data_IF_119344771995
#
_entry.id   IF_119344771995
#
_cell.length_a   1.000
_cell.length_b   1.000
_cell.length_c   1.000
_cell.angle_alpha   90.00
_cell.angle_beta   90.00
_cell.angle_gamma   90.00
#
_symmetry.space_group_name_H-M   'P 1'
#
loop_
_entity.id
_entity.type
_entity.pdbx_description
1 polymer ?
#
# COMPACT_ATOMS: atom_id res chain seq x y z
N UNK A 1 11.51 -26.15 42.31
CA UNK A 1 12.02 -24.69 42.71
C UNK A 1 12.51 -23.76 42.37
N UNK A 2 11.94 -22.84 42.05
CA UNK A 2 11.06 -21.19 42.23
C UNK A 2 12.48 -20.48 41.97
N UNK A 3 11.64 -19.38 41.06
CA UNK A 3 11.93 -18.13 41.16
C UNK A 3 11.44 -17.33 39.99
N UNK A 4 9.58 -16.86 40.25
CA UNK A 4 9.10 -15.83 40.13
C UNK A 4 9.93 -14.81 39.54
N UNK A 5 10.09 -14.14 38.76
CA UNK A 5 10.55 -12.50 38.44
C UNK A 5 9.39 -11.87 38.25
N UNK A 6 8.77 -10.82 39.04
CA UNK A 6 7.87 -9.51 39.14
C UNK A 6 8.17 -8.68 38.49
N UNK A 7 7.85 -8.13 37.53
CA UNK A 7 7.30 -6.68 37.51
C UNK A 7 6.69 -6.26 36.88
N UNK A 8 5.54 -6.41 37.47
CA UNK A 8 4.35 -5.42 37.27
C UNK A 8 4.69 -3.66 37.83
N UNK A 9 4.79 -3.23 36.87
CA UNK A 9 4.39 -1.53 37.77
C UNK A 9 3.56 -0.95 37.80
N UNK A 10 2.62 -1.26 38.76
CA UNK A 10 1.09 -0.47 38.62
C UNK A 10 1.30 1.12 38.87
N UNK A 11 0.74 1.31 38.11
CA UNK A 11 0.68 3.27 37.69
C UNK A 11 -0.51 3.18 38.98
N UNK A 12 0.03 3.98 39.91
CA UNK A 12 -0.94 4.54 40.77
C UNK A 12 -1.02 6.33 40.25
N UNK A 13 -3.20 6.22 39.79
CA UNK A 13 -3.49 7.47 39.95
C UNK A 13 -3.29 8.09 41.54
N UNK A 14 -3.07 9.46 41.87
CA UNK A 14 -3.12 9.85 43.47
C UNK A 14 -4.14 10.66 42.66
N UNK A 15 -5.05 9.94 43.16
CA UNK A 15 -6.54 10.98 43.55
C UNK A 15 -6.45 12.27 44.44
N UNK A 16 -6.16 13.55 44.59
CA UNK A 16 -6.36 14.48 45.05
C UNK A 16 -7.63 15.01 45.62
N UNK A 17 -8.21 14.45 46.41
CA UNK A 17 -9.62 15.34 46.24
C UNK A 17 -9.78 16.64 46.16
N UNK A 18 -10.21 17.41 45.50
CA UNK A 18 -10.81 18.76 45.83
C UNK A 18 -12.45 19.11 46.21
N UNK A 19 -12.71 20.05 46.73
CA UNK A 19 -13.76 20.02 47.64
C UNK A 19 -14.71 20.19 46.74
N UNK A 20 -16.42 19.37 47.12
CA UNK A 20 -17.83 20.34 47.15
C UNK A 20 -18.10 21.67 46.41
N UNK A 21 -18.16 22.27 45.23
CA UNK A 21 -18.56 23.36 45.28
C UNK A 21 -20.20 22.93 45.13
N UNK A 22 -20.89 24.02 45.99
CA UNK A 22 -22.24 24.12 45.86
C UNK A 22 -22.83 24.28 44.49
N UNK A 23 -24.05 23.98 44.00
CA UNK A 23 -24.51 24.40 42.74
C UNK A 23 -25.68 25.40 42.72
N UNK A 24 -25.21 26.52 42.47
CA UNK A 24 -25.89 27.92 42.51
C UNK A 24 -25.04 29.16 42.11
N UNK A 25 -25.52 29.22 40.65
CA UNK A 25 -25.79 30.44 39.98
C UNK A 25 -26.00 30.23 38.16
N UNK A 26 -26.58 30.37 37.66
CA UNK A 26 -26.58 29.97 36.39
C UNK A 26 -26.98 31.50 35.39
N UNK A 27 -25.64 32.05 35.68
CA UNK A 27 -25.61 33.23 34.56
C UNK A 27 -25.65 33.13 33.55
N UNK A 28 -26.53 33.38 32.86
CA UNK A 28 -26.91 33.88 30.99
C UNK A 28 -25.86 35.15 30.94
N UNK A 29 -24.76 34.53 30.43
CA UNK A 29 -23.09 35.47 30.75
C UNK A 29 -22.93 34.96 29.15
N UNK A 30 -22.97 35.58 28.09
CA UNK A 30 -22.38 35.32 26.42
C UNK A 30 -20.93 34.59 26.44
N UNK A 31 -21.42 33.05 26.58
CA UNK A 31 -20.13 32.59 25.79
C UNK A 31 -19.74 33.39 24.41
N UNK A 32 -18.72 34.63 24.58
CA UNK A 32 -17.98 34.61 23.39
C UNK A 32 -16.51 33.70 23.78
N UNK A 33 -17.14 32.82 23.01
CA UNK A 33 -15.47 31.82 22.88
C UNK A 33 -14.64 32.06 21.44
N UNK A 34 -13.84 33.24 21.85
CA UNK A 34 -12.84 32.81 21.47
C UNK A 34 -11.80 31.76 21.19
N UNK A 35 -12.38 31.25 19.85
CA UNK A 35 -11.28 30.33 19.68
C UNK A 35 -9.67 30.76 19.10
N UNK A 36 -9.35 30.65 20.31
CA UNK A 36 -7.86 30.33 20.06
C UNK A 36 -7.18 29.21 19.30
N UNK A 37 -7.01 30.22 17.83
CA UNK A 37 -6.35 29.75 17.17
C UNK A 37 -5.11 28.94 17.59
N UNK A 38 -4.96 27.78 17.58
CA UNK A 38 -3.24 27.43 18.30
C UNK A 38 -2.83 27.27 16.77
N UNK A 39 -1.93 28.30 16.64
CA UNK A 39 -0.92 28.59 15.99
C UNK A 39 0.25 27.67 16.31
N UNK A 40 0.10 26.28 15.43
CA UNK A 40 1.25 25.01 15.88
C UNK A 40 2.46 26.00 15.39
N UNK A 41 3.22 26.42 16.09
CA UNK A 41 4.74 26.99 15.28
C UNK A 41 5.48 25.87 15.13
N UNK A 42 5.62 26.00 13.78
CA UNK A 42 7.07 25.14 12.71
C UNK A 42 7.27 23.90 13.44
N UNK A 43 6.84 22.84 12.89
CA UNK A 43 7.76 21.56 12.46
C UNK A 43 7.61 22.06 11.04
N UNK A 44 7.76 22.97 9.98
CA UNK A 44 8.00 22.60 8.59
C UNK A 44 9.04 21.18 8.42
N UNK A 45 9.18 20.71 8.99
CA UNK A 45 9.22 19.13 7.96
C UNK A 45 8.48 19.36 6.97
N UNK A 46 9.55 19.29 5.73
CA UNK A 46 9.03 19.47 4.25
C UNK A 46 8.15 18.05 4.61
N UNK A 47 6.75 17.75 4.50
CA UNK A 47 5.90 16.64 3.87
C UNK A 47 6.63 15.90 3.02
N UNK A 48 7.28 14.94 2.27
CA UNK A 48 7.47 15.12 0.90
C UNK A 48 6.30 14.48 0.69
N UNK A 49 5.28 15.22 -0.39
CA UNK A 49 4.56 15.19 -0.98
C UNK A 49 4.65 14.73 -2.28
N UNK A 50 5.02 13.76 -2.52
CA UNK A 50 5.17 12.52 -3.33
C UNK A 50 3.73 12.41 -3.72
N UNK A 51 3.35 12.62 -4.65
CA UNK A 51 1.79 11.90 -5.12
C UNK A 51 2.06 11.25 -6.10
N UNK A 52 1.13 9.52 -5.93
CA UNK A 52 1.45 8.71 -6.83
C UNK A 52 0.68 8.60 -7.69
N UNK A 53 0.41 9.03 -9.03
CA UNK A 53 -0.97 8.76 -10.13
C UNK A 53 -1.19 7.41 -9.94
N UNK A 54 -2.62 7.23 -9.81
CA UNK A 54 -2.97 5.82 -9.80
C UNK A 54 -4.12 6.03 -11.66
N UNK A 55 -3.67 4.85 -12.25
CA UNK A 55 -3.73 4.03 -13.13
C UNK A 55 -5.37 3.11 -13.60
N UNK A 56 -5.68 3.79 -14.80
CA UNK A 56 -6.92 2.59 -14.89
C UNK A 56 -5.83 1.63 -16.15
N UNK A 57 -6.04 0.02 -15.25
CA UNK A 57 -4.90 -0.48 -16.67
C UNK A 57 -5.82 -1.66 -17.42
N UNK A 58 -7.39 -1.71 -16.91
CA UNK A 58 -7.56 -2.08 -18.07
C UNK A 58 -8.47 -1.29 -19.07
N UNK A 59 -8.04 -0.09 -19.20
CA UNK A 59 -8.28 0.54 -20.24
C UNK A 59 -6.45 0.71 -21.10
N UNK A 60 -5.69 0.09 -20.20
CA UNK A 60 -4.47 0.07 -21.35
C UNK A 60 -4.37 -1.66 -21.97
N UNK A 61 -3.41 -1.38 -22.80
CA UNK A 61 -3.57 -2.61 -23.59
C UNK A 61 -2.24 -3.51 -22.26
N UNK A 62 -0.88 -2.65 -21.96
CA UNK A 62 -0.44 -3.44 -21.36
C UNK A 62 0.54 -2.32 -20.71
N UNK A 63 1.63 -2.71 -19.68
CA UNK A 63 2.41 -1.46 -18.54
C UNK A 63 2.97 -0.69 -19.28
N UNK A 64 3.80 -1.34 -20.83
CA UNK A 64 4.66 -0.05 -21.26
C UNK A 64 3.60 0.51 -21.86
N UNK A 65 2.27 0.59 -22.55
CA UNK A 65 1.42 1.28 -23.11
C UNK A 65 1.07 2.70 -22.06
N UNK A 66 0.58 2.04 -20.45
CA UNK A 66 -0.14 2.62 -19.29
C UNK A 66 1.36 3.44 -18.75
N UNK A 67 2.73 3.56 -19.10
CA UNK A 67 3.80 4.43 -18.73
C UNK A 67 4.11 5.22 -19.92
N UNK A 68 3.87 4.85 -21.28
CA UNK A 68 3.99 5.55 -22.42
C UNK A 68 3.08 6.95 -22.42
N UNK A 69 2.04 6.08 -21.96
CA UNK A 69 1.01 7.72 -22.81
C UNK A 69 -0.01 7.69 -20.83
N UNK A 70 1.18 8.37 -19.95
CA UNK A 70 0.37 8.55 -18.24
C UNK A 70 -0.58 9.30 -18.26
N UNK A 71 -0.97 10.21 -19.24
CA UNK A 71 -2.09 11.56 -19.21
C UNK A 71 -3.51 10.63 -19.72
N UNK A 72 -3.44 9.43 -20.34
CA UNK A 72 -4.04 9.44 -21.40
C UNK A 72 -5.10 8.29 -20.18
N UNK A 73 -4.58 7.02 -19.55
CA UNK A 73 -4.89 6.14 -18.14
C UNK A 73 -4.97 6.73 -17.00
N UNK A 74 -4.85 8.10 -16.05
CA UNK A 74 -4.51 8.30 -14.97
C UNK A 74 -6.28 9.12 -14.54
N UNK A 75 -6.17 8.41 -13.49
CA UNK A 75 -7.73 8.26 -12.50
C UNK A 75 -7.66 9.37 -11.86
N UNK A 76 -6.47 9.21 -11.18
CA UNK A 76 -6.59 10.14 -9.98
C UNK A 76 -4.87 10.61 -9.25
N UNK A 77 -4.62 11.25 -8.67
CA UNK A 77 -3.20 10.92 -7.69
C UNK A 77 -3.63 10.18 -6.13
N UNK A 78 -2.20 9.71 -5.43
CA UNK A 78 -2.50 9.25 -4.37
C UNK A 78 -1.60 9.95 -3.73
N UNK A 79 -1.85 10.93 -2.26
CA UNK A 79 -1.08 11.71 -1.31
C UNK A 79 -0.90 10.52 -0.14
N UNK A 80 -0.01 10.07 0.07
CA UNK A 80 0.66 9.49 1.18
C UNK A 80 1.50 9.82 1.41
N UNK A 81 2.09 10.65 2.91
CA UNK A 81 3.09 11.09 3.41
C UNK A 81 4.27 9.48 3.50
N UNK A 82 5.45 9.65 3.50
CA UNK A 82 6.95 9.06 3.27
C UNK A 82 6.24 7.62 2.66
N UNK A 83 5.79 8.02 1.53
CA UNK A 83 5.48 6.85 0.13
C UNK A 83 6.72 6.96 -0.34
N UNK A 84 7.14 5.61 -0.91
CA UNK A 84 8.25 5.28 -1.40
C UNK A 84 7.74 5.95 -2.95
N UNK A 85 9.15 5.93 -3.34
CA UNK A 85 9.15 6.72 -4.97
C UNK A 85 8.85 5.49 -5.83
N UNK A 86 7.46 5.72 -6.59
CA UNK A 86 6.74 4.71 -7.57
C UNK A 86 6.55 5.33 -8.94
N UNK A 87 6.60 4.68 -9.78
CA UNK A 87 6.51 4.87 -11.56
C UNK A 87 4.99 4.90 -11.54
N UNK A 88 3.77 4.60 -10.54
CA UNK A 88 2.69 4.74 -10.87
C UNK A 88 1.60 3.45 -9.63
N UNK A 89 0.42 3.69 -10.17
CA UNK A 89 -0.21 2.52 -9.04
C UNK A 89 -1.33 2.30 -9.77
N UNK A 90 -2.14 0.80 -9.60
CA UNK A 90 -2.90 0.14 -10.54
C UNK A 90 -4.14 -0.55 -9.36
N UNK A 91 -5.23 -0.66 -9.47
CA UNK A 91 -6.25 -1.59 -8.81
C UNK A 91 -5.65 -2.70 -9.18
N UNK A 92 -6.06 -3.84 -8.18
CA UNK A 92 -5.63 -5.39 -8.45
C UNK A 92 -6.97 -6.06 -8.75
N UNK A 93 -6.74 -7.13 -9.78
CA UNK A 93 -8.41 -7.61 -9.65
C UNK A 93 -7.84 -8.90 -9.86
N UNK A 94 -8.60 -9.81 -9.70
CA UNK A 94 -8.53 -11.37 -8.93
C UNK A 94 -8.14 -11.40 -7.72
N UNK A 95 -7.93 -12.30 -7.41
CA UNK A 95 -8.30 -13.44 -6.03
C UNK A 95 -6.87 -14.31 -5.58
N UNK A 96 -5.86 -14.41 -7.40
CA UNK A 96 -4.30 -15.00 -6.53
C UNK A 96 -3.53 -14.50 -6.03
N UNK A 97 -3.76 -12.90 -5.30
CA UNK A 97 -2.74 -13.18 -4.06
C UNK A 97 -3.95 -13.09 -3.04
N UNK A 98 -4.92 -13.21 -2.71
CA UNK A 98 -5.92 -13.32 -1.28
C UNK A 98 -5.01 -14.22 -0.10
N UNK A 99 -4.86 -13.81 1.03
CA UNK A 99 -5.56 -12.72 1.97
C UNK A 99 -5.30 -11.05 1.72
N UNK A 100 -3.61 -11.61 1.30
CA UNK A 100 -2.58 -10.45 1.12
C UNK A 100 -3.09 -9.32 0.35
N UNK A 101 -3.24 -9.18 -0.88
CA UNK A 101 -4.32 -8.45 -1.58
C UNK A 101 -5.65 -9.38 -1.98
N UNK A 102 -6.76 -8.06 -1.69
CA UNK A 102 -7.90 -8.01 -2.30
C UNK A 102 -8.39 -7.66 -3.91
N UNK A 103 -9.08 -8.15 -4.83
CA UNK A 103 -10.00 -7.38 -5.69
C UNK A 103 -10.20 -6.18 -5.45
N UNK A 104 -9.66 -5.05 -5.97
CA UNK A 104 -9.96 -3.31 -5.53
C UNK A 104 -9.10 -3.01 -4.89
N UNK A 105 -8.15 -3.68 -4.07
CA UNK A 105 -6.92 -3.14 -3.72
C UNK A 105 -6.22 -2.43 -4.67
N UNK A 106 -5.62 -1.49 -4.05
CA UNK A 106 -4.65 -0.77 -5.01
C UNK A 106 -2.93 -1.42 -4.59
N UNK A 107 -2.00 -1.28 -5.44
CA UNK A 107 -0.49 -1.41 -5.36
C UNK A 107 0.08 -0.27 -6.13
N UNK A 108 1.18 0.30 -5.36
CA UNK A 108 2.25 1.31 -5.85
C UNK A 108 3.03 0.80 -6.67
N UNK A 109 3.63 0.70 -7.72
CA UNK A 109 4.86 -0.19 -8.45
C UNK A 109 5.90 1.31 -8.95
N UNK A 110 7.14 0.57 -9.31
CA UNK A 110 8.26 1.00 -9.65
C UNK A 110 8.58 0.01 -10.92
N UNK A 111 8.59 0.20 -12.30
CA UNK A 111 9.29 -0.46 -13.20
C UNK A 111 10.47 -0.96 -13.25
N UNK A 112 10.86 -1.93 -14.03
CA UNK A 112 12.47 -2.58 -13.85
C UNK A 112 12.64 -2.40 -15.82
N UNK A 113 13.73 -2.15 -15.30
CA UNK A 113 14.00 -1.19 -17.00
C UNK A 113 15.14 -3.17 -17.79
N UNK A 114 15.77 -3.84 -16.59
CA UNK A 114 16.81 -4.87 -16.87
C UNK A 114 16.00 -6.14 -15.80
N UNK A 115 15.84 -7.17 -16.59
CA UNK A 115 15.30 -8.40 -15.77
C UNK A 115 16.30 -9.00 -15.48
N UNK A 116 17.54 -8.69 -14.78
CA UNK A 116 19.08 -9.10 -14.59
C UNK A 116 18.75 -8.65 -13.32
N UNK A 117 17.74 -7.73 -13.44
CA UNK A 117 17.76 -6.61 -11.78
C UNK A 117 16.69 -7.33 -10.75
N UNK A 118 16.27 -8.38 -11.02
CA UNK A 118 15.23 -8.95 -10.38
C UNK A 118 15.28 -9.51 -9.23
N UNK A 119 14.79 -9.17 -8.28
CA UNK A 119 14.86 -9.60 -6.86
C UNK A 119 14.07 -10.77 -6.61
N UNK A 120 14.55 -11.66 -6.61
CA UNK A 120 13.63 -13.34 -6.39
C UNK A 120 12.93 -13.31 -4.89
N UNK A 121 11.87 -13.72 -4.39
CA UNK A 121 10.97 -13.42 -3.29
C UNK A 121 10.03 -12.33 -2.85
N UNK A 122 10.24 -11.46 -4.16
CA UNK A 122 9.60 -9.99 -3.81
C UNK A 122 8.12 -9.88 -4.76
N UNK A 123 7.26 -9.39 -5.00
CA UNK A 123 5.82 -9.08 -5.67
C UNK A 123 5.88 -8.21 -6.62
N UNK A 124 5.52 -8.35 -7.99
CA UNK A 124 5.72 -7.95 -8.88
C UNK A 124 4.54 -7.70 -9.97
N UNK A 125 4.23 -6.99 -10.76
CA UNK A 125 3.41 -6.86 -11.76
C UNK A 125 4.34 -6.98 -12.72
N UNK A 126 3.51 -8.21 -13.35
CA UNK A 126 4.06 -8.97 -14.52
C UNK A 126 3.16 -8.99 -15.70
N UNK A 127 3.91 -8.56 -16.85
CA UNK A 127 3.20 -8.10 -17.99
C UNK A 127 3.96 -9.50 -18.99
N UNK A 128 3.03 -10.43 -19.95
CA UNK A 128 3.89 -11.24 -20.56
C UNK A 128 2.63 -12.15 -21.60
N UNK A 129 2.75 -12.45 -23.03
CA UNK A 129 2.08 -13.31 -23.85
C UNK A 129 2.75 -14.64 -23.92
N UNK A 130 1.33 -15.00 -23.66
CA UNK A 130 1.46 -16.98 -24.17
C UNK A 130 0.29 -17.23 -24.93
N UNK A 131 0.43 -18.16 -25.55
CA UNK A 131 -0.51 -18.46 -26.79
C UNK A 131 -1.03 -17.34 -27.81
N UNK A 132 -0.40 -16.14 -27.94
CA UNK A 132 -1.13 -15.08 -28.50
C UNK A 132 -1.91 -13.82 -27.60
N UNK A 133 -1.83 -14.79 -26.54
CA UNK A 133 -2.97 -13.49 -25.45
C UNK A 133 -2.35 -12.75 -24.43
N UNK A 134 -2.15 -11.77 -24.21
CA UNK A 134 -1.99 -10.52 -23.11
C UNK A 134 -2.58 -10.74 -21.54
N UNK A 135 -1.11 -11.20 -21.35
CA UNK A 135 -1.70 -11.12 -19.22
C UNK A 135 -1.01 -10.38 -18.48
N UNK A 136 -1.81 -9.59 -17.48
CA UNK A 136 -1.31 -8.58 -16.31
C UNK A 136 -1.46 -9.43 -15.22
N UNK A 137 -0.56 -9.79 -14.31
CA UNK A 137 -0.94 -9.94 -13.37
C UNK A 137 0.34 -9.61 -11.96
N UNK A 138 -0.35 -9.67 -10.95
CA UNK A 138 0.20 -9.90 -9.65
C UNK A 138 0.93 -10.94 -8.88
N UNK A 139 2.09 -11.23 -8.76
CA UNK A 139 2.32 -12.31 -8.65
C UNK A 139 3.65 -12.61 -7.61
N UNK A 140 4.36 -13.40 -6.46
CA UNK A 140 5.41 -13.47 -6.32
C UNK A 140 6.11 -14.11 -7.66
N UNK A 141 7.53 -13.55 -7.37
CA UNK A 141 8.44 -13.63 -8.74
C UNK A 141 9.55 -14.35 -8.25
N UNK A 142 9.68 -16.42 -8.29
CA UNK A 142 10.59 -16.73 -7.53
C UNK A 142 12.21 -17.30 -8.82
N UNK A 143 12.58 -18.21 -8.43
CA UNK A 143 13.37 -18.76 -8.93
C UNK A 143 12.97 -20.01 -9.86
N UNK A 144 12.90 -20.38 -10.92
CA UNK A 144 12.75 -21.14 -11.37
C UNK A 144 13.90 -22.49 -11.29
N UNK A 145 13.47 -23.77 -11.45
CA UNK A 145 14.16 -24.94 -11.86
C UNK A 145 15.20 -24.92 -13.08
N UNK A 146 14.12 -24.57 -14.16
CA UNK A 146 14.50 -24.33 -15.23
C UNK A 146 14.76 -23.24 -15.89
N UNK A 147 16.30 -23.16 -16.86
CA UNK A 147 17.20 -22.15 -17.13
C UNK A 147 16.24 -21.62 -17.80
N UNK A 148 16.33 -20.27 -18.05
CA UNK A 148 15.68 -19.50 -18.69
C UNK A 148 14.17 -19.06 -18.41
N UNK A 149 13.65 -19.44 -17.38
CA UNK A 149 12.09 -19.28 -16.61
C UNK A 149 12.50 -18.55 -15.24
N UNK A 150 11.55 -18.03 -15.31
CA UNK A 150 11.13 -17.52 -13.43
C UNK A 150 9.79 -18.17 -12.88
N UNK A 151 9.62 -18.28 -11.73
CA UNK A 151 8.38 -18.96 -11.35
C UNK A 151 7.14 -18.00 -10.76
N UNK A 152 6.28 -17.80 -11.28
CA UNK A 152 5.07 -16.62 -10.72
C UNK A 152 4.28 -17.56 -9.95
N UNK A 153 4.27 -17.11 -8.64
CA UNK A 153 3.82 -17.70 -7.41
C UNK A 153 2.71 -16.78 -6.59
N UNK A 154 1.61 -17.34 -6.54
CA UNK A 154 0.21 -16.86 -5.91
C UNK A 154 0.39 -17.08 -4.60
N UNK A 155 0.19 -16.58 -3.73
CA UNK A 155 -0.39 -16.15 -2.45
C UNK A 155 -1.42 -17.26 -1.97
N UNK A 156 -2.58 -17.18 -2.65
CA UNK A 156 -3.56 -17.86 -2.40
C UNK A 156 -3.33 -19.66 -3.12
N UNK A 157 -3.63 -20.45 -2.38
CA UNK A 157 -3.05 -21.80 -2.84
C UNK A 157 -3.87 -22.55 -3.28
N UNK A 158 -5.39 -21.72 -3.78
CA UNK A 158 -6.24 -22.46 -4.62
C UNK A 158 -5.67 -22.13 -6.60
N UNK A 159 -4.45 -21.17 -6.05
CA UNK A 159 -3.90 -20.73 -7.43
C UNK A 159 -2.46 -21.43 -8.02
N UNK A 160 -2.19 -22.72 -8.63
CA UNK A 160 -0.73 -23.24 -9.10
C UNK A 160 0.01 -22.46 -9.61
N UNK A 161 1.09 -22.58 -8.71
CA UNK A 161 2.61 -22.24 -9.16
C UNK A 161 2.84 -22.41 -10.82
N UNK A 162 2.97 -20.80 -11.59
CA UNK A 162 3.37 -21.60 -13.19
C UNK A 162 4.83 -21.20 -13.49
N UNK A 163 5.96 -21.86 -14.07
CA UNK A 163 6.96 -21.62 -14.91
C UNK A 163 6.93 -20.57 -15.81
N UNK A 164 7.41 -19.63 -16.33
CA UNK A 164 7.28 -18.78 -17.58
C UNK A 164 8.17 -18.40 -18.13
N UNK A 165 8.13 -18.62 -19.32
CA UNK A 165 9.72 -18.06 -20.36
C UNK A 165 10.20 -16.73 -19.83
N UNK A 166 10.93 -16.59 -19.86
CA UNK A 166 11.69 -14.82 -19.50
C UNK A 166 11.42 -14.03 -20.83
N UNK A 167 11.66 -14.72 -21.91
CA UNK A 167 11.39 -14.39 -23.30
C UNK A 167 10.27 -13.80 -23.42
N UNK A 168 9.20 -14.40 -22.64
CA UNK A 168 7.59 -14.20 -23.32
C UNK A 168 7.41 -12.67 -22.19
N UNK A 169 8.13 -12.39 -21.07
CA UNK A 169 7.65 -11.37 -20.47
C UNK A 169 8.12 -10.20 -21.37
N UNK A 170 7.18 -8.92 -20.98
CA UNK A 170 6.98 -8.08 -21.96
C UNK A 170 7.51 -6.67 -20.96
N UNK A 171 7.08 -6.58 -20.36
CA UNK A 171 7.35 -6.01 -18.87
C UNK A 171 7.33 -6.17 -17.52
N UNK A 172 8.25 -5.72 -16.44
CA UNK A 172 7.89 -6.11 -14.93
C UNK A 172 8.04 -4.95 -14.12
N UNK A 173 6.81 -4.87 -12.93
CA UNK A 173 7.57 -3.54 -12.08
C UNK A 173 7.16 -4.47 -10.66
N UNK A 174 8.10 -3.95 -9.76
CA UNK A 174 8.15 -4.52 -8.34
C UNK A 174 7.46 -3.49 -8.20
N UNK A 175 6.60 -4.24 -6.75
CA UNK A 175 5.21 -3.46 -5.87
C UNK A 175 6.05 -2.84 -5.12
N UNK A 176 5.64 -1.43 -4.67
CA UNK A 176 6.51 -0.83 -3.31
C UNK A 176 5.57 -0.50 -1.80
N UNK A 177 4.30 -0.75 -2.72
CA UNK A 177 3.13 -0.56 -1.71
C UNK A 177 1.55 -0.95 -1.52
N UNK A 178 0.81 -1.52 -0.98
CA UNK A 178 -0.32 -1.55 -1.25
C UNK A 178 -1.04 -0.78 -0.03
N UNK A 179 -2.52 -0.53 -0.91
CA UNK A 179 -3.25 0.08 -0.07
C UNK A 179 -4.75 -0.77 -0.11
N UNK A 180 -5.68 -0.70 1.05
CA UNK A 180 -6.21 -1.89 1.14
C UNK A 180 -7.79 -0.82 1.45
N UNK A 181 -8.70 -0.83 0.63
CA UNK A 181 -9.75 -0.26 1.31
C UNK A 181 -11.18 -0.98 1.64
N UNK A 182 -11.06 -0.42 3.26
CA UNK A 182 -12.17 -1.58 3.85
C UNK A 182 -13.31 -0.23 3.88
N UNK A 183 -14.33 -0.78 2.93
CA UNK A 183 -15.91 0.26 3.45
C UNK A 183 -16.42 -0.73 4.29
N UNK A 184 -17.19 0.23 5.54
CA UNK A 184 -18.07 -0.24 6.40
C UNK A 184 -19.46 0.00 6.12
N UNK A 185 -20.19 -0.78 6.17
CA UNK A 185 -21.45 -0.98 5.72
C UNK A 185 -22.36 -0.36 6.98
#
# INVERSE_FOLDING_TARGET
LHLLSRRQRQMCIRDRGSPLHDPKSFDNGKIRGEVETIHNSKTTEAIDDRSVTLYDITAAANLRTLLSDKRQYALGKILIPSIPACDGAIFVNGDSMYPILKSGDIVGFKGINNFSNVIYGEMYIVAFHLDGDQYLTVKYVNRSEKEGYVKLVSYNPHHEPMDLPVDTIQDMAIVKFSIRKNMMM
#
